data_IF_042483619413
#
_entry.id   IF_042483619413
#
_cell.length_a   1.000
_cell.length_b   1.000
_cell.length_c   1.000
_cell.angle_alpha   90.00
_cell.angle_beta   90.00
_cell.angle_gamma   90.00
#
_symmetry.space_group_name_H-M   'P 1'
#
loop_
_entity.id
_entity.type
_entity.pdbx_description
1 polymer ?
#
# COMPACT_ATOMS: atom_id res chain seq x y z
N UNK A 1 1.26 15.24 62.03
CA UNK A 1 2.53 15.16 62.87
C UNK A 1 2.51 13.58 62.86
N UNK A 2 3.42 12.91 61.81
CA UNK A 2 4.72 12.58 61.70
C UNK A 2 5.14 11.91 60.41
N UNK A 3 5.72 12.53 59.53
CA UNK A 3 7.10 13.15 59.20
C UNK A 3 8.05 11.61 59.45
N UNK A 4 9.05 12.02 58.08
CA UNK A 4 10.22 10.65 58.38
C UNK A 4 10.30 9.72 56.78
N UNK A 5 10.75 9.65 56.16
CA UNK A 5 12.25 10.09 55.53
C UNK A 5 12.91 9.12 55.59
N UNK A 6 13.92 8.73 54.77
CA UNK A 6 15.23 8.15 54.22
C UNK A 6 14.78 7.40 53.21
N UNK A 7 15.64 7.43 51.90
CA UNK A 7 17.05 8.02 51.46
C UNK A 7 18.52 7.49 52.04
N UNK A 8 19.33 6.94 50.70
CA UNK A 8 20.49 6.55 50.80
C UNK A 8 20.98 5.30 51.33
N UNK A 9 22.00 4.29 50.44
CA UNK A 9 22.67 5.38 49.50
C UNK A 9 24.03 3.53 49.02
N UNK A 10 24.48 4.09 48.05
CA UNK A 10 25.71 3.43 47.46
C UNK A 10 25.83 1.67 47.02
N UNK A 11 27.03 1.29 46.44
CA UNK A 11 27.57 1.45 45.18
C UNK A 11 28.55 0.04 44.58
N UNK A 12 28.63 0.21 43.40
CA UNK A 12 29.28 -0.55 42.37
C UNK A 12 30.00 -1.73 42.84
N UNK A 13 29.93 -3.15 41.67
CA UNK A 13 31.18 -2.90 40.68
C UNK A 13 30.91 -3.57 39.82
N UNK A 14 31.62 -2.85 38.43
CA UNK A 14 32.03 -3.49 37.73
C UNK A 14 31.68 -4.88 36.66
N UNK A 15 31.71 -4.80 35.18
CA UNK A 15 31.78 -5.56 34.45
C UNK A 15 31.07 -5.54 32.81
N UNK A 16 30.97 -4.99 31.90
CA UNK A 16 32.32 -4.72 30.90
C UNK A 16 31.09 -5.30 29.42
N UNK A 17 31.54 -4.86 28.38
CA UNK A 17 31.29 -4.80 27.31
C UNK A 17 30.40 -4.18 26.39
N UNK A 18 31.29 -3.26 25.85
CA UNK A 18 30.85 -2.46 24.80
C UNK A 18 30.90 -3.25 23.70
N UNK A 19 29.86 -3.12 22.84
CA UNK A 19 29.84 -3.70 21.18
C UNK A 19 29.97 -2.71 20.44
N UNK A 20 30.67 -2.25 19.86
CA UNK A 20 31.43 -1.37 18.57
C UNK A 20 31.35 -2.41 17.06
N UNK A 21 30.36 -2.27 16.45
CA UNK A 21 29.96 -3.07 15.11
C UNK A 21 30.34 -2.05 13.92
N UNK A 22 31.78 -2.30 13.45
CA UNK A 22 32.50 -1.88 12.73
C UNK A 22 32.09 -2.82 11.25
N UNK A 23 32.08 -2.23 10.03
CA UNK A 23 31.74 -2.33 8.59
C UNK A 23 32.74 -3.09 7.95
N UNK A 24 33.06 -4.30 7.43
CA UNK A 24 34.31 -4.17 6.23
C UNK A 24 33.57 -4.09 4.56
N UNK A 25 34.73 -3.57 3.87
CA UNK A 25 34.23 -3.57 2.46
C UNK A 25 35.72 -4.86 2.46
N UNK A 26 35.33 -5.55 1.06
CA UNK A 26 35.68 -6.76 0.43
C UNK A 26 35.69 -6.68 -1.09
N UNK A 27 36.51 -6.17 -1.60
CA UNK A 27 36.61 -6.13 -2.88
C UNK A 27 37.36 -7.20 -3.64
N UNK A 28 37.33 -8.31 -4.54
CA UNK A 28 37.62 -8.66 -5.59
C UNK A 28 38.76 -9.89 -5.38
N UNK A 29 38.69 -10.88 -5.84
CA UNK A 29 39.30 -11.93 -7.62
C UNK A 29 39.11 -13.05 -7.70
N UNK A 30 39.00 -13.05 -8.74
CA UNK A 30 39.02 -14.51 -9.42
C UNK A 30 39.18 -15.98 -9.49
N UNK A 31 38.60 -16.71 -10.19
CA UNK A 31 38.43 -17.96 -10.20
C UNK A 31 37.98 -18.20 -11.87
N UNK A 32 38.35 -19.53 -12.58
CA UNK A 32 39.40 -19.76 -13.06
C UNK A 32 39.99 -20.04 -14.81
N UNK A 33 40.71 -20.26 -15.15
CA UNK A 33 41.25 -20.81 -16.70
C UNK A 33 40.24 -21.75 -16.81
N UNK A 34 40.47 -21.32 -18.66
CA UNK A 34 39.72 -22.48 -19.34
C UNK A 34 39.98 -22.03 -20.92
N UNK A 35 41.22 -22.93 -21.54
CA UNK A 35 41.43 -23.63 -23.02
C UNK A 35 41.13 -22.37 -24.00
N UNK A 36 42.04 -22.00 -24.53
CA UNK A 36 42.27 -22.01 -25.90
C UNK A 36 41.26 -22.97 -27.11
N UNK A 37 41.22 -22.89 -28.20
CA UNK A 37 41.18 -23.68 -29.55
C UNK A 37 40.19 -22.62 -30.16
N UNK A 38 40.30 -22.34 -31.29
CA UNK A 38 40.81 -22.31 -32.68
C UNK A 38 38.87 -22.41 -33.25
N UNK A 39 39.14 -21.04 -34.08
CA UNK A 39 38.21 -20.89 -35.59
C UNK A 39 38.21 -21.58 -36.51
N UNK A 40 36.86 -21.82 -37.00
CA UNK A 40 36.79 -22.10 -38.72
C UNK A 40 35.43 -21.30 -39.08
N UNK A 41 35.71 -20.29 -39.86
CA UNK A 41 34.32 -19.69 -41.18
C UNK A 41 34.10 -20.59 -41.91
N UNK A 42 32.33 -20.88 -42.04
CA UNK A 42 31.82 -21.52 -43.28
C UNK A 42 30.78 -21.08 -43.27
N UNK A 43 30.10 -20.69 -44.71
CA UNK A 43 29.07 -19.33 -45.63
C UNK A 43 28.01 -20.76 -46.00
N UNK A 44 27.04 -19.88 -46.29
CA UNK A 44 25.86 -20.91 -47.23
C UNK A 44 24.90 -20.53 -46.38
N UNK A 45 23.41 -20.97 -46.62
CA UNK A 45 22.75 -19.59 -47.72
C UNK A 45 21.14 -20.40 -47.34
N UNK A 46 20.38 -19.10 -48.26
CA UNK A 46 19.25 -18.83 -48.02
C UNK A 46 18.88 -19.82 -48.45
N UNK A 47 17.69 -20.26 -48.08
CA UNK A 47 16.82 -21.53 -48.69
C UNK A 47 15.35 -21.09 -48.20
N UNK A 48 14.74 -20.27 -49.08
CA UNK A 48 13.10 -20.36 -49.03
C UNK A 48 12.21 -22.08 -48.98
N UNK A 49 11.38 -22.30 -48.07
CA UNK A 49 10.49 -23.46 -47.78
C UNK A 49 9.23 -22.97 -47.56
N UNK A 50 8.43 -22.80 -48.79
CA UNK A 50 6.95 -22.61 -47.99
C UNK A 50 6.35 -24.14 -47.72
N UNK A 51 5.52 -23.86 -46.63
CA UNK A 51 4.99 -25.03 -46.53
C UNK A 51 3.36 -24.01 -46.02
N UNK A 52 2.62 -24.73 -46.70
CA UNK A 52 0.70 -24.69 -46.95
C UNK A 52 0.30 -25.48 -45.95
N UNK A 53 0.43 -25.02 -44.14
CA UNK A 53 -0.34 -26.17 -43.23
C UNK A 53 -1.31 -24.74 -43.05
N UNK A 54 -2.59 -25.14 -43.50
CA UNK A 54 -3.88 -24.84 -42.63
C UNK A 54 -3.63 -24.62 -40.90
N UNK A 55 -2.87 -23.91 -40.39
CA UNK A 55 -3.17 -23.70 -38.65
C UNK A 55 -4.35 -22.95 -39.01
N UNK A 56 -5.49 -24.14 -38.59
CA UNK A 56 -6.99 -23.90 -37.67
C UNK A 56 -6.73 -23.27 -37.03
N UNK A 57 -6.94 -21.88 -37.21
CA UNK A 57 -7.65 -20.96 -36.08
C UNK A 57 -7.90 -21.58 -34.86
N UNK A 58 -6.88 -21.63 -34.12
CA UNK A 58 -6.49 -22.19 -32.69
C UNK A 58 -8.07 -20.97 -31.97
N UNK A 59 -8.82 -21.51 -31.65
CA UNK A 59 -10.04 -20.52 -30.69
C UNK A 59 -9.62 -19.49 -29.89
N UNK A 60 -9.70 -18.44 -30.07
CA UNK A 60 -9.79 -17.63 -29.22
C UNK A 60 -11.19 -17.44 -28.03
N UNK A 61 -9.93 -18.40 -26.97
CA UNK A 61 -11.04 -18.55 -25.95
C UNK A 61 -11.16 -17.08 -25.57
N UNK A 62 -12.25 -16.80 -26.06
CA UNK A 62 -13.06 -15.00 -25.44
C UNK A 62 -13.48 -15.87 -23.52
N UNK A 63 -12.16 -16.15 -22.57
CA UNK A 63 -12.83 -15.94 -21.50
C UNK A 63 -12.78 -14.65 -20.77
N UNK A 64 -14.08 -14.38 -21.50
CA UNK A 64 -15.03 -12.95 -20.40
C UNK A 64 -15.55 -13.90 -19.30
N UNK A 65 -14.79 -14.54 -18.63
CA UNK A 65 -14.95 -14.36 -17.44
C UNK A 65 -15.20 -13.66 -16.62
N UNK A 66 -16.92 -13.60 -16.95
CA UNK A 66 -17.63 -12.07 -16.13
C UNK A 66 -17.31 -11.82 -14.84
N UNK A 67 -16.51 -11.22 -14.26
CA UNK A 67 -16.94 -10.44 -12.69
C UNK A 67 -18.43 -10.07 -13.20
N UNK A 68 -19.28 -10.32 -12.25
CA UNK A 68 -20.56 -10.30 -12.15
C UNK A 68 -20.47 -9.15 -12.65
N UNK A 69 -21.09 -8.21 -13.40
CA UNK A 69 -20.79 -6.82 -13.81
C UNK A 69 -22.16 -6.16 -12.66
N UNK A 70 -21.28 -6.00 -11.56
CA UNK A 70 -22.02 -4.91 -10.57
C UNK A 70 -22.15 -3.72 -11.20
N UNK A 71 -23.44 -3.75 -11.40
CA UNK A 71 -23.89 -2.39 -11.60
C UNK A 71 -23.49 -1.03 -11.23
N UNK A 72 -22.90 -0.14 -11.85
CA UNK A 72 -22.64 1.46 -11.37
C UNK A 72 -22.68 1.67 -10.62
N UNK A 73 -24.58 0.96 -10.26
CA UNK A 73 -25.23 1.54 -9.20
C UNK A 73 -25.01 0.83 -7.57
N UNK A 74 -24.81 -0.17 -7.29
CA UNK A 74 -24.58 -1.58 -7.12
C UNK A 74 -23.38 -1.45 -6.27
N UNK A 75 -22.15 -0.85 -7.27
CA UNK A 75 -20.83 -0.76 -6.36
C UNK A 75 -20.68 1.15 -5.84
N UNK A 76 -21.70 2.19 -6.67
CA UNK A 76 -22.05 3.35 -5.82
C UNK A 76 -22.23 2.62 -4.45
N UNK A 77 -23.56 2.14 -3.98
CA UNK A 77 -24.09 1.95 -2.91
C UNK A 77 -23.01 1.19 -1.65
N UNK A 78 -22.75 0.03 -2.34
CA UNK A 78 -21.52 -0.16 -1.56
C UNK A 78 -20.54 0.41 -0.75
N UNK A 79 -19.99 1.28 -1.87
CA UNK A 79 -18.76 2.44 -1.76
C UNK A 79 -19.34 3.31 -0.73
N UNK A 80 -20.78 3.50 -0.99
CA UNK A 80 -21.44 4.48 0.14
C UNK A 80 -21.25 3.97 1.58
N UNK A 81 -21.64 2.61 1.41
CA UNK A 81 -21.68 1.66 3.09
C UNK A 81 -19.74 1.79 3.64
N UNK A 82 -19.41 1.34 2.96
CA UNK A 82 -17.48 1.15 3.37
C UNK A 82 -17.62 3.05 3.81
N UNK A 83 -17.21 3.98 3.35
CA UNK A 83 -17.46 5.51 3.39
C UNK A 83 -17.98 5.77 4.60
N UNK A 84 -18.87 5.09 5.11
CA UNK A 84 -20.15 5.79 6.48
C UNK A 84 -19.19 4.86 7.35
N UNK A 85 -18.87 3.86 7.13
CA UNK A 85 -17.91 2.86 8.43
C UNK A 85 -16.90 3.54 8.47
N UNK A 86 -15.80 4.19 7.35
CA UNK A 86 -14.76 5.37 8.25
C UNK A 86 -15.43 6.26 8.28
N UNK A 87 -16.27 7.07 8.29
CA UNK A 87 -16.88 8.01 8.74
C UNK A 87 -17.01 7.85 10.32
N UNK A 88 -18.01 7.15 10.66
CA UNK A 88 -18.50 6.82 12.17
C UNK A 88 -16.88 6.30 13.01
N UNK A 89 -15.91 6.39 12.60
CA UNK A 89 -14.57 5.84 14.05
C UNK A 89 -14.41 7.54 14.32
N UNK A 90 -15.41 8.78 13.81
CA UNK A 90 -15.71 9.69 14.81
C UNK A 90 -16.15 9.69 16.39
N UNK A 91 -16.86 8.20 16.74
CA UNK A 91 -17.10 8.24 18.06
C UNK A 91 -16.53 7.27 18.79
N UNK A 92 -15.57 6.77 18.20
CA UNK A 92 -13.97 6.70 19.24
C UNK A 92 -12.64 7.43 18.89
N UNK A 93 -12.97 8.56 18.14
CA UNK A 93 -11.96 10.06 18.75
C UNK A 93 -12.04 10.26 19.63
N UNK A 94 -14.11 11.08 19.77
CA UNK A 94 -14.60 11.55 20.85
C UNK A 94 -14.53 10.41 22.38
N UNK A 95 -14.21 8.93 22.00
CA UNK A 95 -14.28 8.36 23.27
C UNK A 95 -12.70 8.55 23.53
N UNK A 96 -12.08 8.71 22.99
CA UNK A 96 -10.24 8.83 23.08
C UNK A 96 -9.96 6.99 22.91
N UNK A 97 -10.96 6.76 22.13
CA UNK A 97 -10.44 4.94 22.18
C UNK A 97 -9.57 4.79 21.23
N UNK A 98 -8.29 4.96 21.26
CA UNK A 98 -7.54 4.99 20.50
C UNK A 98 -6.85 3.72 20.07
N UNK A 99 -7.16 2.60 20.66
CA UNK A 99 -6.49 1.31 20.26
C UNK A 99 -7.74 0.60 18.83
N UNK A 100 -9.28 0.94 19.55
CA UNK A 100 -10.53 0.79 18.70
C UNK A 100 -10.08 1.02 17.54
N UNK A 101 -9.97 2.32 17.71
CA UNK A 101 -10.05 3.91 16.36
C UNK A 101 -8.90 3.28 15.74
N UNK A 102 -7.63 2.71 15.89
CA UNK A 102 -6.80 2.15 14.74
C UNK A 102 -7.39 0.99 14.43
N UNK A 103 -7.60 -0.16 14.76
CA UNK A 103 -8.27 -1.06 14.45
C UNK A 103 -9.67 -0.44 13.59
N UNK A 104 -10.62 0.03 13.46
CA UNK A 104 -11.53 0.52 12.69
C UNK A 104 -11.32 0.75 12.11
N UNK A 105 -10.31 2.21 11.89
CA UNK A 105 -9.55 2.81 10.40
C UNK A 105 -9.07 1.89 9.92
N UNK A 106 -7.94 0.55 10.10
CA UNK A 106 -8.04 -0.26 9.42
C UNK A 106 -8.40 -1.02 8.40
N UNK A 107 -9.71 -1.79 9.42
CA UNK A 107 -10.90 -2.46 8.75
C UNK A 107 -11.49 -1.48 7.64
N UNK A 108 -12.26 -0.60 8.13
CA UNK A 108 -13.15 0.28 7.15
C UNK A 108 -11.99 0.98 5.69
N UNK A 109 -10.67 1.24 5.92
CA UNK A 109 -10.18 2.02 5.17
C UNK A 109 -9.63 0.89 4.07
N UNK A 110 -9.63 -0.41 4.51
CA UNK A 110 -9.24 -1.77 3.25
C UNK A 110 -10.08 -1.87 2.87
N UNK A 111 -11.27 -1.79 3.29
CA UNK A 111 -12.88 -2.35 1.74
C UNK A 111 -12.87 -1.04 1.18
N UNK A 112 -12.58 0.11 1.40
CA UNK A 112 -12.79 1.28 1.02
C UNK A 112 -11.93 1.60 -0.40
N UNK A 113 -10.43 1.41 -0.43
CA UNK A 113 -9.82 1.08 -0.70
C UNK A 113 -9.99 0.27 -2.40
N UNK A 114 -10.47 -0.59 -1.71
CA UNK A 114 -10.68 -1.79 -3.01
C UNK A 114 -11.72 -1.46 -4.01
N UNK A 115 -12.87 -0.84 -3.61
CA UNK A 115 -14.38 -0.24 -3.88
C UNK A 115 -13.53 0.38 -4.69
N UNK A 116 -13.02 2.02 -4.42
CA UNK A 116 -12.62 2.84 -4.70
C UNK A 116 -11.80 2.77 -6.09
N UNK A 117 -10.87 1.92 -6.00
CA UNK A 117 -10.05 1.49 -7.37
C UNK A 117 -10.34 0.86 -7.88
N UNK A 118 -11.41 0.28 -7.74
CA UNK A 118 -12.46 -0.24 -9.18
C UNK A 118 -13.11 0.87 -9.96
N UNK A 119 -13.67 1.53 -9.22
CA UNK A 119 -14.18 3.05 -9.42
C UNK A 119 -13.39 3.87 -10.51
N UNK A 120 -12.41 4.01 -9.67
CA UNK A 120 -10.88 4.60 -10.22
C UNK A 120 -10.92 3.87 -11.88
N UNK A 121 -10.69 2.44 -11.95
CA UNK A 121 -10.34 1.64 -13.13
C UNK A 121 -11.11 1.61 -14.13
N UNK A 122 -12.60 2.06 -13.42
CA UNK A 122 -13.79 1.67 -14.48
C UNK A 122 -13.84 3.06 -14.74
N UNK A 123 -13.61 4.36 -14.77
CA UNK A 123 -13.73 5.67 -14.76
C UNK A 123 -13.07 6.17 -16.02
N UNK A 124 -13.46 6.85 -16.55
CA UNK A 124 -13.09 7.82 -18.43
C UNK A 124 -11.30 8.15 -17.94
N UNK A 125 -10.65 8.02 -19.17
CA UNK A 125 -9.29 8.20 -19.10
C UNK A 125 -8.61 9.47 -18.88
N UNK A 126 -9.20 10.36 -19.21
CA UNK A 126 -9.32 12.11 -18.64
C UNK A 126 -9.45 12.45 -17.22
N UNK A 127 -10.86 11.43 -16.49
CA UNK A 127 -10.75 11.42 -14.88
C UNK A 127 -9.87 10.91 -13.77
N UNK A 128 -9.52 9.87 -14.87
CA UNK A 128 -8.60 8.97 -13.98
C UNK A 128 -7.46 9.39 -12.81
N UNK A 129 -6.42 10.69 -13.88
CA UNK A 129 -5.16 10.97 -13.24
C UNK A 129 -5.84 11.86 -11.19
N UNK A 130 -7.39 12.86 -12.03
CA UNK A 130 -7.56 13.52 -10.68
C UNK A 130 -7.87 12.52 -9.95
N UNK A 131 -8.84 11.32 -10.16
CA UNK A 131 -9.63 10.32 -8.79
C UNK A 131 -8.16 9.86 -7.90
N UNK A 132 -7.09 10.09 -8.97
CA UNK A 132 -5.84 9.44 -8.15
C UNK A 132 -5.16 10.40 -7.25
N UNK A 133 -5.44 11.23 -7.37
CA UNK A 133 -4.57 12.27 -6.79
C UNK A 133 -5.74 12.66 -5.11
N UNK A 134 -7.03 12.36 -5.11
CA UNK A 134 -7.99 12.61 -4.45
C UNK A 134 -8.09 11.02 -3.93
N UNK A 135 -8.00 9.93 -4.27
CA UNK A 135 -7.61 8.63 -3.67
C UNK A 135 -6.11 8.44 -2.80
N UNK A 136 -5.01 9.64 -3.21
CA UNK A 136 -4.13 9.24 -2.69
C UNK A 136 -4.33 10.05 -1.43
N UNK A 137 -4.74 11.70 -1.57
CA UNK A 137 -5.01 12.23 -0.44
C UNK A 137 -5.91 11.62 0.85
N UNK A 138 -6.42 10.95 0.12
CA UNK A 138 -7.74 10.16 1.26
C UNK A 138 -7.01 9.86 2.22
N UNK A 139 -5.96 8.70 1.50
CA UNK A 139 -5.68 7.23 2.31
C UNK A 139 -4.10 7.83 3.09
N UNK A 140 -3.56 8.80 2.51
CA UNK A 140 -2.86 9.54 3.24
C UNK A 140 -2.80 10.45 4.46
N UNK A 141 -4.22 10.90 4.60
CA UNK A 141 -4.95 11.71 5.50
C UNK A 141 -5.21 10.38 6.85
N UNK A 142 -6.18 9.14 6.16
CA UNK A 142 -6.20 7.95 7.12
C UNK A 142 -4.67 7.11 7.42
N UNK A 143 -3.55 7.32 6.67
CA UNK A 143 -2.64 6.76 7.43
C UNK A 143 -1.66 7.76 8.12
N UNK A 144 -1.66 8.66 8.12
CA UNK A 144 -1.68 9.70 9.36
C UNK A 144 -2.32 10.09 10.65
N UNK A 145 -3.53 9.79 10.29
CA UNK A 145 -5.14 9.75 11.52
C UNK A 145 -4.66 8.15 11.96
N UNK A 146 -4.63 7.18 11.41
CA UNK A 146 -3.46 6.20 12.39
C UNK A 146 -2.29 6.23 13.15
N UNK A 147 -1.71 6.93 12.71
CA UNK A 147 -0.47 6.92 13.05
C UNK A 147 -0.48 8.34 14.04
N UNK A 148 -1.51 9.33 13.95
CA UNK A 148 -1.55 10.18 15.44
C UNK A 148 -2.48 9.71 16.69
N UNK A 149 -3.45 9.04 15.77
CA UNK A 149 -3.75 7.62 17.05
C UNK A 149 -2.87 7.18 17.75
N UNK A 150 -1.75 7.03 17.11
CA UNK A 150 -0.81 6.20 18.26
C UNK A 150 -0.20 6.84 19.22
N UNK A 151 -0.03 8.14 18.49
CA UNK A 151 0.79 9.32 19.87
C UNK A 151 0.01 9.69 20.51
N UNK A 152 -1.54 9.72 20.40
CA UNK A 152 -2.33 10.25 20.62
C UNK A 152 -2.53 11.90 20.98
N UNK A 153 -2.18 12.49 19.71
CA UNK A 153 -2.24 14.16 19.36
C UNK A 153 -3.55 14.05 18.90
N UNK A 154 -4.10 15.00 19.87
CA UNK A 154 -5.31 15.03 19.37
C UNK A 154 -5.33 16.29 18.65
N UNK A 155 -4.48 17.32 18.81
CA UNK A 155 -4.45 18.18 17.34
C UNK A 155 -4.46 17.67 16.00
N UNK A 156 -3.54 16.77 15.78
CA UNK A 156 -3.55 16.41 14.27
C UNK A 156 -4.34 15.17 14.00
N UNK A 157 -4.97 14.82 14.96
CA UNK A 157 -6.02 13.28 15.01
C UNK A 157 -7.05 14.48 14.27
N UNK A 158 -7.78 15.41 14.77
CA UNK A 158 -8.79 16.39 14.68
C UNK A 158 -8.59 16.67 13.29
N UNK A 159 -7.60 17.37 13.07
CA UNK A 159 -7.06 17.96 11.78
C UNK A 159 -7.06 16.36 10.36
N UNK A 160 -6.70 15.84 10.34
CA UNK A 160 -6.30 14.71 9.74
C UNK A 160 -7.85 13.93 9.24
N UNK A 161 -8.32 13.66 10.66
CA UNK A 161 -9.98 13.32 10.09
C UNK A 161 -10.66 14.39 9.79
N UNK A 162 -10.39 15.50 9.74
CA UNK A 162 -11.11 17.13 8.81
C UNK A 162 -10.46 16.10 7.43
N UNK A 163 -9.39 16.30 7.44
CA UNK A 163 -8.83 15.77 6.04
C UNK A 163 -9.32 15.04 4.93
N UNK A 164 -9.24 13.81 5.98
CA UNK A 164 -9.84 12.56 5.41
C UNK A 164 -11.72 13.10 5.01
N UNK A 165 -12.07 13.55 5.39
CA UNK A 165 -13.94 13.97 5.38
C UNK A 165 -13.86 14.69 3.95
N UNK A 166 -13.01 15.91 4.60
CA UNK A 166 -12.80 16.61 2.54
C UNK A 166 -12.50 15.78 1.53
N UNK A 167 -11.58 14.97 1.73
CA UNK A 167 -11.06 14.15 0.57
C UNK A 167 -12.35 13.02 -0.09
N UNK A 168 -13.24 12.49 1.17
CA UNK A 168 -14.44 11.70 0.64
C UNK A 168 -15.32 12.32 -0.34
N UNK A 169 -15.41 13.63 0.31
CA UNK A 169 -16.55 14.46 -0.41
C UNK A 169 -16.07 14.88 -1.30
N UNK A 170 -14.58 15.48 -1.95
CA UNK A 170 -14.16 15.75 -3.05
C UNK A 170 -13.90 14.58 -3.76
N UNK A 171 -14.11 12.81 -3.68
CA UNK A 171 -14.32 11.75 -4.51
C UNK A 171 -15.93 11.58 -4.91
N UNK A 172 -16.74 11.93 -3.83
CA UNK A 172 -18.08 11.77 -3.55
C UNK A 172 -18.19 12.74 -5.12
N UNK A 173 -17.96 14.01 -5.00
CA UNK A 173 -18.54 15.07 -5.69
C UNK A 173 -18.02 14.73 -7.43
N UNK A 174 -17.06 13.62 -7.99
CA UNK A 174 -16.70 13.34 -9.33
C UNK A 174 -17.03 12.35 -9.92
N UNK A 175 -17.01 10.70 -8.62
CA UNK A 175 -18.24 10.36 -9.16
C UNK A 175 -20.01 10.02 -9.22
N UNK A 176 -20.46 10.52 -8.19
CA UNK A 176 -21.51 10.83 -8.45
C UNK A 176 -22.45 12.11 -8.16
#
# INVERSE_FOLDING_TARGET
MALQLTVQALAAILSGAQSKRATPPGNGHRRPAMGRRRLAAALLASQLLLLPAAATRAGAFDLRITVPEQSSEEAEAVVKVHARNLVRVKELIDARAWRELQAALRSSAANLKQDLYTIIQASPASRRPELRRLYSDLFNSVTSLDYAARGKDELHVQEYYSNMITSLDEIFSKIM
#
